data_IF_850508420391
#
_entry.id   IF_850508420391
#
_cell.length_a   1.000
_cell.length_b   1.000
_cell.length_c   1.000
_cell.angle_alpha   90.00
_cell.angle_beta   90.00
_cell.angle_gamma   90.00
#
_symmetry.space_group_name_H-M   'P 1'
#
loop_
_entity.id
_entity.type
_entity.pdbx_description
1 polymer ?
#
# COMPACT_ATOMS: atom_id res chain seq x y z
N UNK A 1 -10.24 -3.88 -6.58
CA UNK A 1 -8.88 -4.10 -7.12
C UNK A 1 -8.48 -5.91 -6.90
N UNK A 2 -9.14 -6.05 -5.83
CA UNK A 2 -8.88 -7.76 -5.18
C UNK A 2 -9.81 -8.61 -6.03
N UNK A 3 -10.47 -8.31 -6.75
CA UNK A 3 -12.04 -9.18 -7.62
C UNK A 3 -12.43 -10.63 -6.38
N UNK A 4 -12.78 -9.62 -5.44
CA UNK A 4 -13.50 -10.62 -4.33
C UNK A 4 -12.70 -11.35 -3.37
N UNK A 5 -11.17 -11.22 -3.76
CA UNK A 5 -10.47 -12.13 -2.65
C UNK A 5 -10.20 -10.58 -1.57
N UNK A 6 -10.01 -11.58 0.00
CA UNK A 6 -9.60 -11.03 0.78
C UNK A 6 -8.28 -9.94 0.79
N UNK A 7 -7.31 -10.90 0.34
CA UNK A 7 -5.90 -10.23 0.05
C UNK A 7 -5.96 -10.49 -1.59
N UNK A 8 -4.73 -9.64 -1.16
CA UNK A 8 -3.75 -9.54 -2.90
C UNK A 8 -2.54 -9.85 -2.94
N UNK A 9 -1.05 -10.36 -3.42
CA UNK A 9 0.08 -10.38 -3.80
C UNK A 9 0.28 -9.45 -4.74
N UNK A 10 1.36 -8.67 -4.47
CA UNK A 10 1.94 -7.28 -5.39
C UNK A 10 3.39 -7.38 -5.38
N UNK A 11 3.89 -6.12 -6.05
CA UNK A 11 5.22 -6.16 -6.03
C UNK A 11 5.60 -4.49 -6.35
N UNK A 12 6.22 -4.20 -5.05
CA UNK A 12 6.49 -2.58 -4.73
C UNK A 12 7.13 -1.94 -6.32
N UNK A 13 6.39 -0.58 -6.08
CA UNK A 13 6.89 0.09 -7.57
C UNK A 13 7.87 1.26 -6.59
N UNK A 14 7.51 2.30 -6.31
CA UNK A 14 7.47 3.43 -5.63
C UNK A 14 7.31 3.88 -4.06
N UNK A 15 7.93 4.60 -3.31
CA UNK A 15 7.28 4.75 -1.85
C UNK A 15 6.96 6.57 -1.76
N UNK A 16 5.48 6.00 -1.84
CA UNK A 16 4.53 7.17 -1.65
C UNK A 16 4.52 8.26 -0.42
N UNK A 17 4.30 9.42 -0.29
CA UNK A 17 3.88 10.11 1.04
C UNK A 17 2.74 11.01 0.82
N UNK A 18 1.47 10.46 1.08
CA UNK A 18 0.25 10.89 1.00
C UNK A 18 -0.50 12.10 2.33
N UNK A 19 -0.41 13.12 1.82
CA UNK A 19 -1.15 14.29 3.12
C UNK A 19 -2.14 13.46 3.39
N UNK A 20 -2.85 13.79 4.59
CA UNK A 20 -3.75 13.57 5.70
C UNK A 20 -4.48 14.98 5.09
N UNK A 21 -5.93 14.35 4.93
CA UNK A 21 -7.04 15.30 5.14
C UNK A 21 -7.32 16.55 6.35
N UNK A 22 -7.45 17.65 6.26
CA UNK A 22 -8.09 18.33 6.74
C UNK A 22 -8.99 17.58 7.39
N UNK A 23 -8.77 17.72 8.82
CA UNK A 23 -8.14 18.81 10.12
C UNK A 23 -6.72 18.37 10.56
N UNK A 24 -6.06 17.43 10.40
CA UNK A 24 -4.95 16.96 10.54
C UNK A 24 -3.63 17.01 9.55
N UNK A 25 -2.80 17.64 10.38
CA UNK A 25 -1.77 17.46 9.37
C UNK A 25 -0.43 16.20 9.77
N UNK A 26 -0.70 15.48 8.42
CA UNK A 26 0.65 14.58 9.30
C UNK A 26 0.74 14.15 7.48
N UNK A 27 2.06 13.84 7.14
CA UNK A 27 2.19 12.45 6.06
C UNK A 27 1.82 11.10 6.42
N UNK A 28 1.12 10.28 5.29
CA UNK A 28 0.63 9.03 5.84
C UNK A 28 1.90 8.27 4.77
N UNK A 29 2.57 7.61 5.43
CA UNK A 29 3.50 6.61 4.57
C UNK A 29 2.68 5.71 4.05
N UNK A 30 3.10 5.55 2.59
CA UNK A 30 2.47 4.69 1.58
C UNK A 30 3.31 4.23 0.95
N UNK A 31 2.87 3.09 0.26
CA UNK A 31 3.68 2.01 -1.50
C UNK A 31 2.76 2.23 -2.28
N UNK A 32 3.28 2.24 -3.86
CA UNK A 32 2.89 1.97 -4.71
C UNK A 32 2.96 0.39 -4.97
N UNK A 33 1.78 -0.60 -5.20
CA UNK A 33 2.26 -1.94 -5.42
C UNK A 33 1.39 -2.06 -6.87
N UNK A 34 2.05 -3.06 -7.34
CA UNK A 34 1.38 -3.58 -8.76
C UNK A 34 0.77 -5.06 -8.15
N UNK A 35 -0.23 -5.19 -8.23
CA UNK A 35 -0.92 -6.51 -7.93
C UNK A 35 -0.55 -7.46 -9.25
N UNK A 36 -0.05 -8.96 -9.03
CA UNK A 36 0.50 -9.78 -9.63
C UNK A 36 -0.12 -10.35 -10.63
N UNK A 37 -1.64 -10.61 -10.29
CA UNK A 37 -2.77 -11.22 -10.17
C UNK A 37 -3.81 -10.37 -11.58
N UNK A 38 -3.68 -9.75 -11.49
CA UNK A 38 -4.34 -8.59 -12.53
C UNK A 38 -3.50 -7.26 -12.88
N UNK A 39 -1.93 -6.92 -12.78
CA UNK A 39 -1.44 -5.79 -13.22
C UNK A 39 -1.89 -4.62 -12.59
N UNK A 40 -2.95 -4.62 -12.10
CA UNK A 40 -3.48 -3.08 -11.49
C UNK A 40 -2.69 -2.50 -10.59
N UNK A 41 -2.36 -1.07 -10.65
CA UNK A 41 -1.48 -0.37 -9.72
C UNK A 41 -2.20 0.13 -8.77
N UNK A 42 -2.29 0.19 -7.22
CA UNK A 42 -2.53 0.15 -6.45
C UNK A 42 -1.46 1.18 -5.71
N UNK A 43 -2.30 2.08 -4.43
CA UNK A 43 -1.90 2.50 -3.46
C UNK A 43 -1.96 1.82 -2.09
N UNK A 44 -1.19 1.26 -1.61
CA UNK A 44 -0.85 0.82 -0.17
C UNK A 44 -0.87 1.53 1.31
N UNK A 45 -1.12 1.85 2.24
CA UNK A 45 -1.11 2.41 3.40
C UNK A 45 0.30 1.25 3.87
N UNK A 46 1.40 1.71 4.55
CA UNK A 46 1.66 1.11 5.56
C UNK A 46 1.71 1.07 6.88
N UNK A 47 1.73 0.19 7.73
CA UNK A 47 0.95 0.60 9.38
C UNK A 47 2.33 0.52 9.67
N UNK A 48 2.22 1.35 11.44
CA UNK A 48 2.84 1.07 12.18
C UNK A 48 3.89 2.22 11.77
N UNK A 49 4.91 3.27 12.94
CA UNK A 49 6.07 3.53 12.66
C UNK A 49 7.29 3.13 11.83
N UNK A 50 8.31 3.52 11.33
CA UNK A 50 9.09 2.94 10.96
C UNK A 50 9.47 1.82 9.53
N UNK A 51 8.29 1.35 9.17
CA UNK A 51 7.72 -0.04 8.73
C UNK A 51 7.95 0.35 7.25
N UNK A 52 8.41 1.57 6.37
CA UNK A 52 8.64 2.09 5.52
C UNK A 52 10.19 2.11 5.33
N UNK A 53 11.02 1.77 6.35
CA UNK A 53 12.20 1.50 6.04
C UNK A 53 12.71 -0.39 5.54
N UNK A 54 11.83 -0.86 6.24
CA UNK A 54 11.63 -2.48 5.71
C UNK A 54 11.05 -2.63 4.52
N UNK A 55 10.71 -1.66 4.14
CA UNK A 55 10.21 -2.32 2.59
C UNK A 55 11.18 -1.34 1.30
N UNK A 56 11.38 -2.43 0.42
CA UNK A 56 12.32 -2.42 -0.75
C UNK A 56 10.99 -1.42 -1.80
N UNK A 57 12.29 -1.23 -3.30
CA UNK A 57 11.29 -1.71 -4.23
C UNK A 57 11.54 -2.80 -5.20
N UNK A 58 10.45 -3.23 -5.97
CA UNK A 58 10.35 -4.76 -5.83
C UNK A 58 10.51 -5.45 -5.86
N UNK A 59 10.31 -5.65 -3.70
CA UNK A 59 9.57 -6.27 -3.22
C UNK A 59 8.79 -7.18 -3.87
N UNK A 60 8.22 -8.24 -2.58
CA UNK A 60 6.78 -8.98 -2.83
C UNK A 60 5.83 -8.66 -1.68
N UNK A 61 5.24 -8.03 -1.72
CA UNK A 61 4.29 -7.69 -0.58
C UNK A 61 2.70 -8.44 -0.52
N UNK A 62 1.94 -8.56 0.76
CA UNK A 62 0.86 -9.48 1.07
C UNK A 62 -0.10 -7.57 1.15
N UNK A 63 -1.15 -7.71 0.27
CA UNK A 63 -1.87 -6.40 0.58
C UNK A 63 -3.12 -6.88 0.97
N UNK A 64 -3.81 -6.55 1.86
CA UNK A 64 -5.06 -6.84 2.64
C UNK A 64 -6.24 -5.45 2.44
N UNK A 65 -7.06 -5.67 2.32
CA UNK A 65 -8.42 -4.23 2.33
C UNK A 65 -8.25 -3.68 3.72
N UNK A 66 -8.47 -2.07 3.44
CA UNK A 66 -8.46 -1.01 4.94
C UNK A 66 -9.82 -1.91 6.07
N UNK A 67 -10.32 -2.83 6.24
CA UNK A 67 -11.18 -3.03 7.21
C UNK A 67 -12.48 -1.81 7.07
N UNK A 68 -12.58 -0.91 5.61
CA UNK A 68 -14.10 -0.35 5.56
C UNK A 68 -14.90 -1.22 4.47
N UNK A 69 -15.54 -1.72 4.69
CA UNK A 69 -16.85 -2.38 3.87
C UNK A 69 -17.89 -3.00 4.87
#
# INVERSE_FOLDING_TARGET
>A
PFGGASHAKGIVLEKVGVEAKQPNSAIRKCVRVQLIKNGKKITAFVPRDGCLNNIEENDEVLVAGFGRK
#
